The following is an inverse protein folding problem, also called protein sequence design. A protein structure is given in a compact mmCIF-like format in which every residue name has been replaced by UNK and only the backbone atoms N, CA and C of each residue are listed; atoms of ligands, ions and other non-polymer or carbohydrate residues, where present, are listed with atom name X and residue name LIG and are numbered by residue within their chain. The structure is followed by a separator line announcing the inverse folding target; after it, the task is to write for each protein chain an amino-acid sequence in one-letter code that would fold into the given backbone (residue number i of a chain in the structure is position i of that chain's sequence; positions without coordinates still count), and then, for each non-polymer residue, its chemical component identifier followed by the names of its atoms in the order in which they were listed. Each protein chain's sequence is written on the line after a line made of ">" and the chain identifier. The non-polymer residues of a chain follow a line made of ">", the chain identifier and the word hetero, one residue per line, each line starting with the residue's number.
data_IF_473325615138
#
_entry.id   IF_473325615138
#
_cell.length_a   1.000
_cell.length_b   1.000
_cell.length_c   1.000
_cell.angle_alpha   90.00
_cell.angle_beta   90.00
_cell.angle_gamma   90.00
#
_symmetry.space_group_name_H-M   'P 1'
#
loop_
_entity.id
_entity.type
_entity.pdbx_description
1 polymer ?
#
# COMPACT_ATOMS: atom_id res chain seq x y z
N UNK A 1 -30.41 31.14 -18.10
CA UNK A 1 -30.90 30.85 -20.02
C UNK A 1 -30.27 29.29 -19.97
N UNK A 2 -31.42 28.34 -19.46
CA UNK A 2 -31.58 27.66 -20.66
C UNK A 2 -30.56 26.93 -21.59
N UNK A 3 -31.03 25.34 -21.81
CA UNK A 3 -31.95 24.88 -22.00
C UNK A 3 -32.05 23.56 -21.63
N UNK A 4 -33.07 22.32 -22.03
CA UNK A 4 -33.50 21.31 -21.72
C UNK A 4 -33.78 20.22 -22.82
N UNK A 5 -33.58 19.30 -22.84
CA UNK A 5 -34.41 18.19 -23.26
C UNK A 5 -33.80 17.27 -24.48
N UNK A 6 -33.67 16.53 -24.98
CA UNK A 6 -34.56 15.56 -25.20
C UNK A 6 -34.64 13.72 -24.68
N UNK A 7 -34.91 13.21 -24.77
CA UNK A 7 -34.95 11.32 -25.21
C UNK A 7 -35.97 11.20 -25.88
N UNK A 8 -36.16 9.61 -27.25
CA UNK A 8 -37.00 9.94 -27.76
C UNK A 8 -36.70 8.79 -29.01
N UNK A 9 -37.28 7.72 -28.35
CA UNK A 9 -36.44 6.00 -29.30
C UNK A 9 -37.33 6.19 -30.89
N UNK A 10 -36.71 5.06 -31.25
CA UNK A 10 -37.34 3.69 -32.17
C UNK A 10 -37.35 3.79 -33.71
N UNK A 11 -36.21 3.00 -34.11
CA UNK A 11 -36.42 1.80 -35.64
C UNK A 11 -36.54 2.09 -36.84
N UNK A 12 -36.19 1.04 -37.80
CA UNK A 12 -35.56 0.37 -38.76
C UNK A 12 -35.26 0.49 -39.48
N UNK A 13 -34.13 0.29 -40.76
CA UNK A 13 -33.79 -0.37 -42.03
C UNK A 13 -32.35 -1.11 -42.37
N UNK A 14 -32.48 -2.29 -42.94
CA UNK A 14 -31.42 -2.48 -43.30
C UNK A 14 -30.57 -2.60 -44.97
N UNK A 15 -29.56 -2.69 -44.82
CA UNK A 15 -28.64 -3.10 -45.78
C UNK A 15 -27.78 -3.74 -45.43
N UNK A 16 -26.96 -4.98 -45.96
CA UNK A 16 -25.98 -5.74 -46.55
C UNK A 16 -24.63 -5.16 -46.24
N UNK A 17 -24.28 -6.65 -45.76
CA UNK A 17 -22.69 -6.68 -45.66
C UNK A 17 -21.40 -6.40 -45.90
N UNK A 18 -20.47 -5.81 -44.84
CA UNK A 18 -19.24 -5.92 -45.06
C UNK A 18 -18.54 -6.09 -43.93
N UNK A 19 -17.50 -6.85 -43.89
CA UNK A 19 -16.44 -7.22 -42.69
C UNK A 19 -15.72 -6.13 -42.37
N UNK A 20 -16.15 -6.02 -40.98
CA UNK A 20 -14.71 -4.92 -40.56
C UNK A 20 -14.28 -6.22 -38.95
N UNK A 21 -13.80 -6.97 -38.99
CA UNK A 21 -12.74 -7.13 -38.07
C UNK A 21 -12.91 -5.64 -36.74
N UNK A 22 -13.36 -5.27 -36.04
CA UNK A 22 -13.11 -4.58 -34.94
C UNK A 22 -11.83 -5.23 -34.57
N UNK A 23 -10.81 -4.69 -34.45
CA UNK A 23 -9.62 -4.80 -33.69
C UNK A 23 -9.86 -4.37 -32.59
N UNK A 24 -10.07 -5.13 -31.23
CA UNK A 24 -10.14 -4.84 -30.35
C UNK A 24 -8.83 -4.85 -29.37
N UNK A 25 -8.15 -3.61 -29.62
CA UNK A 25 -7.48 -3.29 -28.44
C UNK A 25 -7.33 -4.23 -26.93
N UNK A 26 -6.14 -4.72 -27.54
CA UNK A 26 -6.00 -5.87 -25.88
C UNK A 26 -4.22 -5.31 -25.54
N UNK A 27 -4.94 -4.41 -24.79
CA UNK A 27 -3.51 -3.85 -23.89
C UNK A 27 -3.94 -3.69 -22.87
N UNK A 28 -4.32 -4.91 -21.59
CA UNK A 28 -4.76 -4.59 -20.43
C UNK A 28 -3.31 -3.88 -19.54
N UNK A 29 -3.94 -3.59 -18.14
CA UNK A 29 -2.89 -3.09 -17.10
C UNK A 29 -2.26 -4.18 -16.16
N UNK A 30 -1.58 -5.05 -16.90
CA UNK A 30 -1.32 -6.12 -16.45
C UNK A 30 -0.79 -6.34 -14.80
N UNK A 31 -0.73 -5.08 -14.52
CA UNK A 31 -0.09 -4.77 -13.15
C UNK A 31 -0.97 -4.66 -12.24
N UNK A 32 -2.47 -4.47 -12.32
CA UNK A 32 -3.83 -4.52 -11.35
C UNK A 32 -4.54 -5.50 -11.53
N UNK A 33 -4.09 -6.50 -12.56
CA UNK A 33 -4.71 -7.98 -12.75
C UNK A 33 -3.65 -8.51 -11.28
N UNK A 34 -2.13 -8.56 -10.53
CA UNK A 34 -1.83 -9.79 -10.56
C UNK A 34 -2.25 -9.49 -8.88
N UNK A 35 -2.91 -8.59 -8.44
CA UNK A 35 -3.29 -8.64 -6.62
C UNK A 35 -4.69 -9.02 -6.70
N UNK A 36 -5.29 -8.48 -8.17
CA UNK A 36 -7.24 -8.80 -8.16
C UNK A 36 -7.09 -10.63 -8.74
N UNK A 37 -5.95 -11.20 -9.21
CA UNK A 37 -5.52 -12.19 -9.93
C UNK A 37 -5.27 -13.31 -8.51
N UNK A 38 -4.96 -12.67 -7.71
CA UNK A 38 -4.15 -13.43 -6.52
C UNK A 38 -5.35 -13.81 -5.43
N UNK A 39 -6.24 -12.58 -4.93
CA UNK A 39 -7.55 -12.11 -4.65
C UNK A 39 -8.65 -13.68 -4.80
N UNK A 40 -8.56 -13.53 -6.64
CA UNK A 40 -9.77 -14.36 -7.07
C UNK A 40 -9.49 -15.71 -6.75
N UNK A 41 -7.81 -16.15 -7.00
CA UNK A 41 -7.77 -17.89 -6.31
C UNK A 41 -7.88 -17.81 -5.01
N UNK A 42 -7.24 -17.32 -4.46
CA UNK A 42 -7.65 -17.45 -3.02
C UNK A 42 -8.94 -17.30 -1.78
N UNK A 43 -10.24 -16.99 -2.82
CA UNK A 43 -11.52 -16.58 -1.96
C UNK A 43 -12.84 -17.43 -2.80
N UNK A 44 -12.40 -17.82 -3.83
CA UNK A 44 -13.52 -18.38 -4.55
C UNK A 44 -14.14 -19.63 -3.59
N UNK A 45 -13.66 -20.43 -2.45
CA UNK A 45 -14.78 -21.72 -1.56
C UNK A 45 -14.91 -20.68 -0.40
N UNK A 46 -14.89 -19.75 -0.41
CA UNK A 46 -14.97 -18.98 0.96
C UNK A 46 -16.87 -19.23 1.60
N UNK A 47 -17.26 -19.33 2.54
CA UNK A 47 -18.61 -19.48 2.82
C UNK A 47 -19.80 -18.40 2.59
N UNK A 48 -19.00 -17.34 3.01
CA UNK A 48 -19.84 -15.33 2.73
C UNK A 48 -18.66 -15.05 1.48
N UNK A 49 -19.58 -14.54 0.21
CA UNK A 49 -18.55 -14.10 -0.82
C UNK A 49 -19.78 -12.55 -1.07
N UNK A 50 -20.73 -12.65 -0.39
CA UNK A 50 -21.76 -11.98 -1.27
C UNK A 50 -21.14 -10.34 -0.19
N UNK A 51 -20.77 -9.53 -1.13
CA UNK A 51 -19.60 -8.33 -1.03
C UNK A 51 -20.89 -7.50 0.30
N UNK A 52 -21.81 -7.06 0.30
CA UNK A 52 -23.14 -6.55 1.28
C UNK A 52 -22.55 -7.31 2.32
N UNK A 53 -22.43 -8.55 2.95
CA UNK A 53 -22.65 -9.10 3.81
C UNK A 53 -21.17 -9.16 4.67
N UNK A 54 -19.82 -9.24 3.63
CA UNK A 54 -18.85 -9.24 3.65
C UNK A 54 -18.07 -8.07 4.50
N UNK A 55 -18.96 -6.55 3.39
CA UNK A 55 -18.54 -5.46 4.25
C UNK A 55 -19.28 -5.10 5.51
N UNK A 56 -20.09 -5.91 5.58
CA UNK A 56 -21.08 -5.31 7.03
C UNK A 56 -20.16 -6.15 8.14
N UNK A 57 -19.39 -7.78 8.12
CA UNK A 57 -19.00 -8.51 8.52
C UNK A 57 -17.52 -7.28 9.18
N UNK A 58 -16.80 -6.81 8.25
CA UNK A 58 -15.87 -6.38 8.57
C UNK A 58 -15.98 -4.85 9.34
N UNK A 59 -17.32 -4.62 9.41
CA UNK A 59 -17.56 -3.29 9.90
C UNK A 59 -18.04 -3.39 11.47
N UNK A 60 -18.85 -4.90 11.87
CA UNK A 60 -18.78 -4.71 12.84
C UNK A 60 -17.45 -5.39 13.51
N UNK A 61 -16.21 -5.59 13.27
CA UNK A 61 -15.04 -6.62 13.40
C UNK A 61 -14.76 -5.30 13.89
N UNK A 62 -14.59 -3.97 13.19
CA UNK A 62 -14.04 -2.82 13.35
C UNK A 62 -14.72 -1.84 14.72
N UNK A 63 -15.73 -1.86 14.89
CA UNK A 63 -16.55 -1.21 15.63
C UNK A 63 -16.54 -2.20 16.81
N UNK A 64 -16.52 -3.71 16.99
CA UNK A 64 -15.94 -4.33 18.07
C UNK A 64 -14.85 -4.08 18.59
N UNK A 65 -13.79 -3.92 17.85
CA UNK A 65 -12.58 -3.36 18.17
C UNK A 65 -12.14 -2.39 18.78
N UNK A 66 -12.60 -1.01 18.02
CA UNK A 66 -12.63 0.28 18.73
C UNK A 66 -13.40 0.30 19.51
N UNK A 67 -14.18 0.02 20.18
CA UNK A 67 -15.47 -0.72 21.13
C UNK A 67 -14.32 -1.14 22.57
N UNK A 68 -13.73 -2.09 22.04
CA UNK A 68 -13.10 -2.71 23.19
C UNK A 68 -11.63 -1.84 23.34
N UNK A 69 -11.42 -1.24 22.72
CA UNK A 69 -9.47 -0.76 22.90
C UNK A 69 -10.12 0.71 23.77
N UNK A 70 -11.57 1.24 23.81
CA UNK A 70 -11.61 2.45 24.16
C UNK A 70 -12.00 1.71 25.55
N UNK A 71 -12.47 0.91 25.69
CA UNK A 71 -12.60 0.32 26.74
C UNK A 71 -12.00 1.05 28.34
N UNK A 72 -12.49 0.96 29.41
CA UNK A 72 -11.91 1.59 30.75
C UNK A 72 -11.88 -0.35 31.72
N UNK A 73 -12.03 -1.30 30.91
CA UNK A 73 -11.64 -2.46 31.43
C UNK A 73 -10.81 -3.07 31.49
N UNK A 74 -9.84 -3.29 32.85
CA UNK A 74 -8.35 -3.37 32.88
C UNK A 74 -7.81 -4.95 32.04
N UNK A 75 -8.67 -5.61 31.65
CA UNK A 75 -7.88 -6.96 30.82
C UNK A 75 -7.84 -6.27 29.88
N UNK A 76 -8.56 -5.31 28.75
CA UNK A 76 -8.60 -4.91 27.85
C UNK A 76 -7.46 -3.95 27.26
N UNK A 77 -7.46 -3.14 28.43
CA UNK A 77 -6.25 -2.43 28.54
C UNK A 77 -4.67 -2.92 28.41
N UNK A 78 -4.75 -3.66 28.99
CA UNK A 78 -3.23 -4.84 28.97
C UNK A 78 -3.43 -5.64 27.75
N UNK A 79 -4.24 -6.08 27.19
CA UNK A 79 -4.76 -6.97 25.76
C UNK A 79 -4.09 -5.79 24.49
N UNK A 80 -4.58 -4.74 24.80
CA UNK A 80 -4.37 -3.46 23.40
C UNK A 80 -2.92 -2.71 24.41
N UNK A 81 -2.95 -2.93 25.45
CA UNK A 81 -0.87 -2.54 25.18
C UNK A 81 0.07 -3.85 24.86
N UNK A 82 -0.78 -4.78 24.45
CA UNK A 82 0.19 -5.78 24.04
C UNK A 82 0.15 -6.34 22.32
N UNK A 83 -1.51 -6.02 21.75
CA UNK A 83 -1.81 -5.97 20.36
C UNK A 83 -2.93 -4.70 20.23
N UNK A 84 -1.77 -3.64 19.20
CA UNK A 84 -2.22 -2.94 18.68
C UNK A 84 -3.87 -3.13 18.52
N UNK A 85 -4.59 -2.00 18.31
CA UNK A 85 -6.04 -1.97 17.57
C UNK A 85 -5.89 -1.94 15.87
N UNK A 86 -5.05 -1.12 15.44
CA UNK A 86 -4.69 -1.31 13.92
C UNK A 86 -4.23 -2.67 13.26
N UNK A 87 -3.29 -3.59 14.29
CA UNK A 87 -3.32 -4.20 14.33
C UNK A 87 -4.39 -5.76 14.18
N UNK A 88 -5.20 -5.54 14.45
CA UNK A 88 -6.46 -6.47 14.87
C UNK A 88 -7.01 -6.14 13.62
N UNK A 89 -7.25 -4.85 13.64
CA UNK A 89 -8.04 -4.40 12.09
C UNK A 89 -7.27 -4.89 11.36
N UNK A 90 -6.24 -5.30 10.66
CA UNK A 90 -5.54 -6.18 9.81
C UNK A 90 -5.57 -7.41 10.00
N UNK A 91 -5.41 -8.36 10.88
CA UNK A 91 -4.91 -9.50 11.15
C UNK A 91 -6.25 -10.24 11.11
N UNK A 92 -7.68 -9.94 11.99
CA UNK A 92 -8.62 -10.41 12.09
C UNK A 92 -9.71 -10.46 10.65
N UNK A 93 -9.25 -10.07 9.69
CA UNK A 93 -10.10 -10.46 8.44
C UNK A 93 -9.23 -10.98 8.12
N UNK A 94 -8.14 -11.17 7.80
CA UNK A 94 -6.95 -12.38 7.04
C UNK A 94 -7.16 -13.88 7.49
N UNK A 95 -7.28 -13.84 8.89
CA UNK A 95 -7.82 -14.70 9.82
C UNK A 95 -8.97 -15.71 9.14
N UNK A 96 -10.18 -14.72 8.89
CA UNK A 96 -11.29 -15.58 8.59
C UNK A 96 -11.10 -15.59 7.04
N UNK A 97 -10.41 -14.67 6.20
CA UNK A 97 -10.17 -15.16 4.91
C UNK A 97 -9.50 -16.27 4.44
N UNK A 98 -8.45 -16.62 5.41
CA UNK A 98 -7.34 -17.58 5.48
C UNK A 98 -8.00 -19.35 5.97
N UNK A 99 -8.95 -19.08 6.56
CA UNK A 99 -10.33 -20.69 6.83
C UNK A 99 -11.11 -20.14 5.71
N UNK A 100 -11.55 -19.47 5.00
CA UNK A 100 -12.47 -19.38 4.21
C UNK A 100 -14.24 -18.99 4.85
N UNK A 101 -14.41 -18.17 5.85
CA UNK A 101 -14.98 -17.57 6.51
C UNK A 101 -15.70 -16.69 5.75
N UNK A 102 -15.01 -15.52 5.31
CA UNK A 102 -15.57 -14.80 4.30
C UNK A 102 -14.78 -14.18 2.97
N UNK A 103 -14.90 -14.14 2.73
CA UNK A 103 -13.97 -13.68 0.73
C UNK A 103 -14.03 -12.49 0.45
N UNK A 104 -13.15 -12.13 -0.93
CA UNK A 104 -13.51 -10.82 -1.79
C UNK A 104 -13.10 -11.35 -3.23
N UNK A 105 -13.76 -12.96 -4.08
CA UNK A 105 -13.24 -13.20 -4.72
C UNK A 105 -13.28 -12.35 -6.04
N UNK A 106 -14.32 -11.04 -6.27
CA UNK A 106 -14.16 -10.23 -7.19
C UNK A 106 -13.24 -9.26 -7.11
N UNK A 107 -12.56 -8.78 -5.80
CA UNK A 107 -11.48 -8.27 -5.41
C UNK A 107 -12.71 -6.94 -5.09
N UNK A 108 -13.57 -6.98 -5.40
CA UNK A 108 -14.83 -5.30 -5.70
C UNK A 108 -14.51 -4.21 -4.17
N UNK A 109 -14.52 -4.83 -3.04
CA UNK A 109 -13.72 -4.20 -1.35
C UNK A 109 -13.13 -4.02 -1.31
N UNK A 110 -11.67 -4.71 -2.44
CA UNK A 110 -10.47 -4.32 -2.83
C UNK A 110 -10.50 -2.78 -3.38
N UNK A 111 -11.38 -3.04 -4.66
CA UNK A 111 -10.76 -2.34 -5.43
C UNK A 111 -11.40 -1.16 -4.97
N UNK A 112 -12.79 -0.67 -4.39
CA UNK A 112 -13.00 0.12 -3.93
C UNK A 112 -12.27 0.96 -2.86
N UNK A 113 -11.51 0.27 -1.83
CA UNK A 113 -11.00 0.05 -0.67
C UNK A 113 -9.78 1.26 -1.28
N UNK A 114 -8.82 0.49 -2.31
CA UNK A 114 -8.22 0.96 -2.75
C UNK A 114 -7.77 2.26 -3.82
N UNK A 115 -9.39 2.60 -4.56
CA UNK A 115 -8.68 3.35 -5.53
C UNK A 115 -10.27 4.21 -5.28
N UNK A 116 -10.75 4.39 -4.00
CA UNK A 116 -11.92 5.25 -3.76
C UNK A 116 -11.28 5.91 -2.25
N UNK A 117 -11.40 4.98 -1.58
CA UNK A 117 -11.51 5.09 -0.02
C UNK A 117 -10.00 5.17 0.41
N UNK A 118 -9.24 5.25 0.19
CA UNK A 118 -7.44 5.28 -0.15
C UNK A 118 -7.31 6.58 -0.41
N UNK A 119 -7.71 6.88 -1.94
CA UNK A 119 -6.88 8.73 -1.97
C UNK A 119 -7.92 9.63 -1.31
N UNK A 120 -9.29 9.40 -1.53
CA UNK A 120 -10.05 10.01 -0.17
C UNK A 120 -9.52 10.33 0.79
N UNK A 121 -8.85 9.30 1.53
CA UNK A 121 -8.53 9.50 2.90
C UNK A 121 -7.03 10.81 2.98
N UNK A 122 -6.48 10.28 1.80
CA UNK A 122 -5.24 10.92 1.85
C UNK A 122 -5.27 12.46 1.30
N UNK A 123 -6.51 12.63 0.23
CA UNK A 123 -6.61 13.51 0.25
C UNK A 123 -7.43 14.46 2.20
N UNK A 124 -8.19 14.06 2.41
CA UNK A 124 -8.79 14.74 3.86
C UNK A 124 -7.78 14.37 4.83
N UNK A 125 -6.57 13.97 5.06
CA UNK A 125 -5.16 13.89 6.07
C UNK A 125 -4.28 15.40 5.16
N UNK A 126 -4.08 15.23 4.17
CA UNK A 126 -3.32 16.43 3.65
C UNK A 126 -3.93 17.58 4.33
N UNK A 127 -5.40 17.91 4.42
CA UNK A 127 -5.73 19.43 4.19
C UNK A 127 -5.68 19.59 5.92
N UNK A 128 -4.87 18.78 7.02
CA UNK A 128 -4.97 19.05 8.43
C UNK A 128 -3.04 19.13 8.34
N UNK A 129 -2.22 18.34 7.26
CA UNK A 129 -0.54 18.64 7.23
C UNK A 129 0.10 20.10 7.81
N UNK A 130 1.05 19.76 8.52
CA UNK A 130 1.90 20.87 8.29
C UNK A 130 3.49 20.64 7.46
N UNK A 131 3.29 20.97 6.00
CA UNK A 131 4.20 20.93 4.86
C UNK A 131 5.64 21.28 5.66
N UNK A 132 6.05 22.20 6.20
CA UNK A 132 7.46 22.74 7.24
C UNK A 132 7.80 21.54 7.56
N UNK A 133 7.02 21.42 8.64
CA UNK A 133 7.33 20.09 9.84
C UNK A 133 7.64 18.74 8.99
N UNK A 134 7.36 18.82 7.67
CA UNK A 134 7.75 17.52 7.20
C UNK A 134 8.73 17.66 6.67
N UNK A 135 9.10 18.41 5.86
CA UNK A 135 10.26 18.74 5.80
C UNK A 135 11.94 18.73 6.56
N UNK A 136 11.35 18.89 7.85
CA UNK A 136 12.08 19.15 9.35
C UNK A 136 12.17 17.77 9.80
N UNK A 137 11.30 16.87 9.23
CA UNK A 137 11.96 15.04 9.30
C UNK A 137 13.30 14.74 9.23
N UNK A 138 13.87 15.73 8.04
CA UNK A 138 15.08 15.92 7.79
C UNK A 138 15.81 14.49 7.12
N UNK A 139 17.36 14.63 6.83
CA UNK A 139 17.77 13.47 5.97
C UNK A 139 17.90 12.28 6.93
N UNK A 140 17.66 12.08 8.09
CA UNK A 140 17.89 10.72 8.99
C UNK A 140 16.02 9.95 8.02
N UNK A 141 15.78 10.66 7.67
CA UNK A 141 14.12 9.72 7.37
C UNK A 141 14.70 9.14 5.78
N UNK A 142 15.44 9.61 5.13
CA UNK A 142 16.11 9.71 3.80
C UNK A 142 17.08 8.68 3.80
N UNK A 143 17.91 8.90 5.14
CA UNK A 143 19.16 7.89 4.95
C UNK A 143 18.01 6.24 5.71
N UNK A 144 17.27 6.18 6.23
CA UNK A 144 16.42 5.37 6.76
C UNK A 144 15.98 4.43 5.09
N UNK A 145 14.95 5.04 4.42
CA UNK A 145 14.60 4.88 3.15
C UNK A 145 15.48 4.02 1.86
N UNK A 146 16.71 4.74 2.47
CA UNK A 146 17.74 4.25 1.22
C UNK A 146 18.70 3.04 1.26
N UNK A 147 18.42 2.93 2.90
CA UNK A 147 19.21 1.67 3.72
C UNK A 147 18.32 0.60 3.44
N UNK A 148 16.76 0.80 3.73
CA UNK A 148 15.56 -0.45 2.98
C UNK A 148 15.78 -0.67 1.43
N UNK A 149 15.58 0.48 0.79
CA UNK A 149 16.38 -0.19 -0.67
C UNK A 149 17.50 -0.34 -0.85
N UNK A 150 19.00 -0.61 0.00
CA UNK A 150 20.33 -1.01 0.07
C UNK A 150 19.91 -2.31 0.96
N UNK A 151 19.19 -2.92 1.65
CA UNK A 151 18.38 -3.63 2.17
C UNK A 151 18.10 -4.78 1.33
N UNK A 152 17.40 -4.24 0.40
CA UNK A 152 16.38 -5.07 -0.53
C UNK A 152 17.78 -5.75 -1.08
N UNK A 153 18.22 -4.64 -2.39
CA UNK A 153 19.02 -5.02 -2.95
C UNK A 153 20.21 -5.77 -2.82
N UNK A 154 21.25 -5.58 -1.33
CA UNK A 154 21.85 -6.95 -0.73
C UNK A 154 21.24 -8.34 -0.83
N UNK A 155 20.35 -8.01 0.31
CA UNK A 155 19.46 -9.17 0.86
C UNK A 155 19.01 -10.12 -0.16
N UNK A 156 18.46 -9.87 -1.46
CA UNK A 156 18.11 -10.92 -2.37
C UNK A 156 19.22 -11.35 -2.79
N UNK A 157 20.31 -11.49 -2.71
CA UNK A 157 21.70 -12.22 -3.43
C UNK A 157 21.86 -13.18 -2.38
N UNK A 158 21.80 -12.40 -0.92
CA UNK A 158 22.13 -13.02 0.45
C UNK A 158 21.49 -14.44 0.13
N UNK A 159 19.89 -14.11 0.46
CA UNK A 159 18.50 -14.91 0.79
C UNK A 159 18.75 -16.31 -0.11
N UNK A 160 19.23 -16.15 -1.73
CA UNK A 160 19.42 -16.81 -2.73
C UNK A 160 20.77 -17.80 -2.19
N UNK A 161 21.96 -16.89 -1.49
CA UNK A 161 23.37 -17.98 -1.32
C UNK A 161 22.73 -18.61 -0.02
N UNK A 162 22.35 -18.03 1.17
CA UNK A 162 21.78 -18.69 2.23
C UNK A 162 21.05 -20.29 2.06
N UNK A 163 20.25 -19.89 1.03
CA UNK A 163 18.67 -21.23 0.72
C UNK A 163 19.50 -22.45 0.00
N UNK A 164 21.01 -21.47 -0.95
CA UNK A 164 21.32 -22.41 -1.95
C UNK A 164 22.30 -23.25 -1.43
N UNK A 165 22.53 -23.28 0.02
CA UNK A 165 23.79 -23.95 0.86
C UNK A 165 22.81 -25.25 1.50
N UNK A 166 21.83 -25.53 1.50
CA UNK A 166 20.59 -26.85 2.06
C UNK A 166 19.39 -27.27 1.14
N UNK A 167 19.27 -26.39 -0.40
CA UNK A 167 18.17 -25.95 -0.72
C UNK A 167 18.51 -25.48 -2.41
N UNK A 168 19.49 -25.81 -2.99
CA UNK A 168 20.32 -25.73 -4.53
C UNK A 168 19.16 -25.61 -5.29
N UNK A 169 18.35 -26.40 -5.31
CA UNK A 169 16.69 -26.83 -6.09
C UNK A 169 16.08 -25.64 -5.81
N UNK A 170 16.06 -25.03 -5.25
CA UNK A 170 14.74 -24.15 -4.80
C UNK A 170 15.10 -22.44 -5.65
N UNK A 171 16.98 -22.57 -5.41
CA UNK A 171 16.97 -21.26 -6.08
C UNK A 171 18.12 -21.08 -7.45
N UNK A 172 17.61 -22.64 -8.15
CA UNK A 172 18.26 -22.56 -9.51
C UNK A 172 17.16 -22.31 -10.44
N UNK A 173 17.69 -23.67 -11.60
CA UNK A 173 16.10 -23.03 -12.88
C UNK A 173 17.32 -22.48 -13.80
N UNK A 174 16.69 -22.91 -15.08
CA UNK A 174 17.43 -22.17 -16.60
C UNK A 174 15.63 -21.86 -17.24
N UNK A 175 16.44 -20.70 -18.15
CA UNK A 175 15.58 -19.78 -18.65
C UNK A 175 14.43 -19.30 -18.35
N UNK A 176 13.41 -18.90 -18.61
CA UNK A 176 12.08 -18.30 -17.88
C UNK A 176 11.51 -18.67 -16.57
N UNK A 177 11.68 -20.32 -16.26
CA UNK A 177 11.80 -20.77 -15.22
C UNK A 177 12.63 -20.23 -14.11
N UNK A 178 13.98 -19.62 -14.31
CA UNK A 178 15.28 -19.51 -13.21
C UNK A 178 14.39 -18.72 -12.02
N UNK A 179 14.79 -19.17 -10.74
CA UNK A 179 14.18 -18.34 -10.04
C UNK A 179 14.55 -17.16 -9.55
N UNK A 180 15.47 -16.80 -9.66
CA UNK A 180 16.36 -14.79 -10.25
C UNK A 180 15.42 -15.00 -10.66
N UNK A 181 14.46 -15.26 -12.15
CA UNK A 181 13.95 -13.86 -12.41
C UNK A 181 12.29 -13.83 -12.05
N UNK A 182 12.00 -14.84 -11.30
CA UNK A 182 10.76 -14.48 -10.10
C UNK A 182 11.07 -13.64 -9.23
N UNK A 183 12.33 -13.64 -7.97
CA UNK A 183 12.71 -12.84 -7.37
C UNK A 183 12.98 -11.19 -7.72
N UNK A 184 13.03 -11.29 -9.56
CA UNK A 184 13.33 -10.24 -9.93
C UNK A 184 11.87 -9.41 -9.59
N UNK A 185 10.99 -9.68 -10.12
CA UNK A 185 9.85 -9.21 -9.65
C UNK A 185 9.18 -8.71 -8.38
N UNK A 186 9.25 -10.13 -7.25
CA UNK A 186 9.61 -9.57 -5.52
C UNK A 186 10.38 -8.09 -5.40
N UNK A 187 11.70 -8.38 -6.11
CA UNK A 187 12.23 -6.94 -6.06
C UNK A 187 11.94 -5.79 -6.43
N UNK A 188 11.11 -5.52 -7.58
CA UNK A 188 10.32 -4.42 -8.06
C UNK A 188 9.36 -4.20 -7.17
N UNK A 189 8.80 -5.37 -6.64
CA UNK A 189 7.76 -5.10 -5.67
C UNK A 189 8.20 -4.29 -4.00
N UNK A 190 9.31 -5.13 -3.94
CA UNK A 190 9.95 -4.45 -2.58
C UNK A 190 11.22 -3.42 -2.03
N UNK A 191 11.19 -2.51 -4.02
CA UNK A 191 11.29 -1.23 -3.95
C UNK A 191 10.56 -0.31 -4.48
N UNK A 192 9.62 -0.29 -4.10
CA UNK A 192 8.55 0.70 -4.70
C UNK A 192 7.51 0.30 -5.05
N UNK A 193 6.82 -0.67 -5.04
CA UNK A 193 5.43 -2.04 -5.29
C UNK A 193 5.48 -1.99 -6.69
N UNK A 194 4.01 -2.29 -6.76
CA UNK A 194 3.46 -3.42 -8.08
C UNK A 194 3.78 -2.64 -9.53
N UNK A 195 3.93 -1.24 -9.56
CA UNK A 195 4.02 -0.59 -10.70
C UNK A 195 5.57 -1.36 -11.13
N UNK A 196 6.57 -1.07 -9.91
CA UNK A 196 7.84 -1.79 -10.51
C UNK A 196 7.63 -3.18 -10.62
N UNK A 197 6.78 -3.89 -9.67
CA UNK A 197 6.99 -5.39 -10.21
C UNK A 197 6.81 -5.64 -11.26
N UNK A 198 5.57 -4.66 -12.22
CA UNK A 198 5.76 -4.98 -13.38
C UNK A 198 6.56 -4.48 -14.33
N UNK A 199 7.47 -3.48 -14.35
CA UNK A 199 7.97 -3.23 -14.79
C UNK A 199 9.44 -4.70 -15.00
N UNK A 200 9.54 -5.12 -13.88
CA UNK A 200 10.29 -6.03 -13.87
C UNK A 200 9.89 -7.43 -14.54
N UNK A 201 8.84 -7.69 -14.44
CA UNK A 201 7.96 -8.77 -15.42
C UNK A 201 8.24 -8.68 -16.66
N UNK A 202 8.00 -7.69 -17.69
CA UNK A 202 8.66 -7.00 -18.84
C UNK A 202 9.81 -7.07 -19.26
N UNK A 203 11.31 -7.09 -18.46
CA UNK A 203 12.24 -6.85 -18.27
C UNK A 203 13.03 -8.59 -18.56
N UNK A 204 12.72 -9.14 -17.43
CA UNK A 204 13.22 -10.50 -16.83
C UNK A 204 12.25 -12.27 -17.57
N UNK A 205 11.16 -11.34 -17.77
CA UNK A 205 10.04 -12.69 -18.25
C UNK A 205 10.48 -13.58 -17.76
N UNK A 206 9.65 -13.56 -16.85
CA UNK A 206 9.82 -14.96 -15.59
C UNK A 206 8.25 -15.84 -16.73
N UNK A 207 8.54 -16.81 -16.28
CA UNK A 207 7.06 -17.70 -16.54
C UNK A 207 6.09 -17.33 -16.09
N UNK A 208 4.50 -17.36 -16.40
CA UNK A 208 3.37 -16.68 -15.91
C UNK A 208 3.31 -17.82 -14.20
N UNK A 209 3.63 -19.09 -14.69
CA UNK A 209 3.65 -19.77 -13.10
C UNK A 209 5.06 -19.53 -12.23
N UNK A 210 5.34 -19.09 -12.42
CA UNK A 210 6.71 -18.70 -11.44
C UNK A 210 6.51 -17.32 -11.12
N UNK A 211 5.71 -16.47 -11.81
CA UNK A 211 5.04 -15.19 -11.69
C UNK A 211 4.28 -15.41 -10.87
N UNK A 212 2.70 -16.05 -10.86
CA UNK A 212 1.62 -16.32 -9.29
C UNK A 212 2.56 -16.69 -8.62
N UNK A 213 3.39 -17.56 -8.45
CA UNK A 213 4.22 -17.56 -7.16
C UNK A 213 4.76 -16.86 -6.46
N UNK A 214 5.31 -15.95 -7.36
CA UNK A 214 6.59 -14.56 -6.91
C UNK A 214 5.28 -13.63 -6.34
N UNK A 215 3.93 -13.57 -6.92
CA UNK A 215 3.08 -12.61 -6.20
C UNK A 215 2.58 -13.03 -4.87
N UNK A 216 2.40 -14.25 -5.13
CA UNK A 216 1.98 -15.17 -3.48
C UNK A 216 2.86 -14.65 -2.54
N UNK A 217 4.22 -15.20 -2.46
CA UNK A 217 5.50 -15.05 -2.08
C UNK A 217 5.31 -13.38 -1.41
N UNK A 218 5.42 -12.69 -2.12
CA UNK A 218 5.35 -10.94 -2.04
C UNK A 218 4.13 -10.48 -1.27
N UNK A 219 2.98 -10.59 -1.44
CA UNK A 219 1.76 -10.43 -0.82
C UNK A 219 1.88 -10.89 0.79
N UNK A 220 2.52 -12.14 1.00
CA UNK A 220 2.09 -12.53 2.16
C UNK A 220 3.89 -12.42 2.99
N UNK A 221 4.65 -12.12 2.30
CA UNK A 221 5.86 -11.87 3.10
C UNK A 221 5.75 -10.02 3.52
N UNK A 222 5.19 -9.47 2.81
CA UNK A 222 5.43 -7.91 2.57
C UNK A 222 3.95 -8.11 3.80
N UNK A 223 2.88 -8.47 4.21
CA UNK A 223 1.91 -8.49 4.65
C UNK A 223 2.36 -8.74 6.49
N UNK A 224 2.90 -10.28 6.18
CA UNK A 224 3.78 -10.77 7.54
C UNK A 224 4.80 -9.17 8.31
N UNK A 225 5.55 -8.66 7.19
CA UNK A 225 6.35 -7.41 7.97
C UNK A 225 5.46 -6.29 7.43
N UNK A 226 4.35 -6.20 7.29
CA UNK A 226 3.45 -4.98 7.77
C UNK A 226 3.05 -5.11 9.13
N UNK A 227 2.18 -6.47 9.23
CA UNK A 227 1.92 -6.60 10.40
C UNK A 227 3.17 -6.42 11.69
N UNK A 228 4.10 -6.83 11.39
CA UNK A 228 5.26 -6.40 12.41
C UNK A 228 5.30 -4.64 11.98
N UNK A 229 5.18 -4.01 11.38
CA UNK A 229 5.20 -2.79 11.39
C UNK A 229 4.21 -1.77 12.66
N UNK A 230 2.99 -2.11 11.97
CA UNK A 230 1.39 -2.03 12.89
C UNK A 230 1.97 -2.14 14.04
N UNK A 231 2.44 -3.54 14.28
CA UNK A 231 2.75 -3.94 15.97
C UNK A 231 3.55 -2.94 16.33
N UNK A 232 4.76 -2.71 15.66
CA UNK A 232 6.12 -1.86 16.16
C UNK A 232 5.68 -0.37 16.49
N UNK A 233 4.37 0.34 15.48
CA UNK A 233 3.67 1.64 15.78
C UNK A 233 2.56 1.76 17.31
N UNK A 234 2.63 0.72 17.85
CA UNK A 234 1.72 0.73 18.81
C UNK A 234 2.38 0.65 20.18
N UNK A 235 4.07 0.44 19.69
CA UNK A 235 4.81 -0.04 20.73
C UNK A 235 6.11 1.05 20.67
N UNK A 236 5.87 2.11 20.13
CA UNK A 236 6.72 3.29 19.15
C UNK A 236 7.98 3.37 20.56
N UNK A 237 7.49 4.00 21.37
CA UNK A 237 7.97 4.32 22.68
C UNK A 237 8.62 3.38 23.96
N UNK A 238 8.62 1.85 23.30
CA UNK A 238 9.37 0.81 23.44
C UNK A 238 10.68 0.72 22.35
N UNK A 239 10.42 0.90 21.27
CA UNK A 239 11.41 0.91 20.24
C UNK A 239 12.46 1.94 20.06
N UNK A 240 11.85 2.99 20.30
CA UNK A 240 12.59 4.55 20.18
C UNK A 240 13.67 4.41 21.52
N UNK A 241 13.17 4.00 22.69
CA UNK A 241 14.13 3.98 24.19
C UNK A 241 15.07 3.21 23.84
N UNK A 242 15.27 1.52 22.84
CA UNK A 242 15.68 0.89 22.76
C UNK A 242 17.11 1.20 22.05
N UNK A 243 16.33 2.29 20.72
CA UNK A 243 17.17 2.94 19.40
C UNK A 243 17.79 4.05 20.49
N UNK A 244 18.05 4.27 21.12
CA UNK A 244 18.22 5.79 22.07
C UNK A 244 17.68 7.02 20.89
N UNK A 245 16.57 6.79 20.31
CA UNK A 245 16.10 7.70 19.57
C UNK A 245 16.36 9.31 19.60
N UNK A 246 16.30 10.16 18.86
CA UNK A 246 16.30 11.44 18.78
C UNK A 246 14.56 11.76 18.30
N UNK A 247 13.93 12.37 19.35
CA UNK A 247 12.51 12.15 18.69
C UNK A 247 11.91 13.65 18.52
N UNK A 248 13.46 14.75 18.62
CA UNK A 248 12.65 16.15 18.73
C UNK A 248 11.89 16.49 17.68
N UNK A 249 12.24 16.01 16.76
CA UNK A 249 11.19 16.15 15.48
C UNK A 249 10.20 16.44 14.75
N UNK A 250 10.14 14.64 15.70
CA UNK A 250 8.48 14.32 15.72
C UNK A 250 7.74 14.94 16.45
N UNK A 251 8.10 14.71 17.94
CA UNK A 251 7.30 15.19 18.97
C UNK A 251 7.18 16.81 19.18
N UNK A 252 8.05 17.42 18.13
CA UNK A 252 7.54 18.91 17.79
C UNK A 252 6.17 19.40 17.18
N UNK A 253 6.53 18.34 16.06
CA UNK A 253 5.55 17.45 14.68
C UNK A 253 3.62 17.38 15.59
N UNK A 254 3.99 16.52 16.41
CA UNK A 254 2.73 16.24 16.89
C UNK A 254 2.43 17.25 17.94
N UNK A 255 3.36 18.16 18.13
CA UNK A 255 2.58 18.94 19.67
C UNK A 255 2.09 20.34 18.50
N UNK A 256 2.84 20.84 17.69
CA UNK A 256 1.82 21.45 16.67
C UNK A 256 0.89 21.37 16.05
N UNK A 257 0.73 20.33 15.75
CA UNK A 257 -0.18 19.69 15.04
C UNK A 257 -1.80 19.76 16.33
N UNK A 258 -1.47 18.88 17.59
CA UNK A 258 -2.23 19.09 18.50
C UNK A 258 -3.17 20.40 19.18
N UNK A 259 -2.22 21.53 18.89
CA UNK A 259 -2.04 22.90 19.35
C UNK A 259 -2.75 24.12 18.16
N UNK A 260 -2.85 23.26 17.18
CA UNK A 260 -3.53 24.40 15.95
C UNK A 260 -5.14 23.52 15.94
N UNK A 261 -5.48 22.76 16.33
CA UNK A 261 -6.75 22.10 15.98
C UNK A 261 -7.23 21.74 17.78
N UNK A 262 -6.99 21.18 18.61
CA UNK A 262 -7.24 20.99 20.09
C UNK A 262 -8.41 22.22 20.34
N UNK A 263 -7.89 23.25 20.31
CA UNK A 263 -9.38 24.22 20.54
C UNK A 263 -10.10 24.66 19.91
N UNK A 264 -10.48 24.31 18.70
CA UNK A 264 -11.07 24.50 17.97
C UNK A 264 -11.98 23.46 17.20
N UNK A 265 -12.37 22.23 17.98
CA UNK A 265 -13.36 21.32 17.86
C UNK A 265 -14.51 22.04 17.68
N UNK A 266 -15.47 21.56 16.89
CA UNK A 266 -17.04 21.16 17.30
C UNK A 266 -17.53 20.24 16.97
N UNK A 267 -19.19 20.19 17.08
CA UNK A 267 -19.71 18.80 16.61
C UNK A 267 -20.15 19.23 15.30
N UNK A 268 -19.94 17.90 14.71
CA UNK A 268 -20.04 18.64 13.09
C UNK A 268 -21.35 18.43 12.49
N UNK A 269 -22.14 19.09 11.98
CA UNK A 269 -23.63 19.04 10.92
C UNK A 269 -23.51 18.05 9.73
N UNK A 270 -24.78 17.47 9.83
CA UNK A 270 -24.64 16.79 8.56
C UNK A 270 -24.36 17.48 7.26
N UNK A 271 -24.41 18.74 7.28
CA UNK A 271 -23.46 19.60 6.39
C UNK A 271 -22.51 19.66 6.52
N UNK A 272 -21.50 19.63 7.40
CA UNK A 272 -20.59 19.42 7.70
C UNK A 272 -19.60 18.07 7.18
N UNK A 273 -20.51 17.08 7.98
CA UNK A 273 -19.94 15.76 7.10
C UNK A 273 -20.08 15.81 5.37
N UNK A 274 -21.18 15.95 4.99
CA UNK A 274 -21.34 16.12 3.58
C UNK A 274 -20.49 17.12 2.71
N UNK A 275 -20.02 17.76 3.23
CA UNK A 275 -18.76 18.97 2.64
C UNK A 275 -17.59 18.03 2.92
N UNK A 276 -16.93 17.48 4.18
CA UNK A 276 -15.83 16.44 3.91
C UNK A 276 -15.60 15.62 2.95
N UNK A 277 -17.13 14.65 3.25
CA UNK A 277 -16.87 14.11 1.72
C UNK A 277 -16.92 14.12 0.46
N UNK A 278 -18.20 15.33 -0.10
CA UNK A 278 -17.79 16.42 -1.12
C UNK A 278 -16.17 16.58 -1.67
N UNK A 279 -15.21 17.18 -0.48
CA UNK A 279 -14.18 17.74 -1.13
C UNK A 279 -13.23 16.41 -1.19
N UNK A 280 -13.03 15.44 -0.57
CA UNK A 280 -12.39 13.86 -0.73
C UNK A 280 -12.84 13.66 -1.73
N UNK A 281 -14.09 12.82 -2.06
CA UNK A 281 -14.45 12.22 -2.85
C UNK A 281 -14.65 13.03 -4.62
N UNK A 282 -14.44 14.49 -4.51
CA UNK A 282 -14.71 15.09 -5.57
C UNK A 282 -12.73 15.51 -5.95
N UNK A 283 -12.16 15.58 -4.91
CA UNK A 283 -10.33 15.21 -5.25
C UNK A 283 -10.16 14.13 -5.88
N UNK A 284 -10.52 12.96 -5.24
CA UNK A 284 -10.43 12.32 -5.84
C UNK A 284 -10.89 11.37 -7.18
N UNK A 285 -12.31 12.12 -7.58
CA UNK A 285 -12.73 11.97 -9.00
C UNK A 285 -12.18 12.33 -9.95
N UNK A 286 -11.58 14.24 -9.67
CA UNK A 286 -10.83 14.14 -10.73
C UNK A 286 -9.50 13.77 -10.68
N UNK A 287 -8.52 13.31 -9.68
CA UNK A 287 -7.27 12.45 -9.49
C UNK A 287 -7.86 10.91 -10.81
N UNK A 288 -8.41 10.72 -10.49
CA UNK A 288 -8.95 9.52 -11.47
C UNK A 288 -9.11 9.47 -12.60
N UNK A 289 -10.04 10.31 -13.42
CA UNK A 289 -10.20 10.64 -14.49
C UNK A 289 -9.09 10.99 -15.05
N UNK A 290 -7.82 12.35 -14.61
CA UNK A 290 -6.44 12.60 -14.64
C UNK A 290 -5.76 11.59 -14.90
N UNK A 291 -5.67 10.58 -14.08
CA UNK A 291 -5.05 9.34 -14.12
C UNK A 291 -5.36 8.17 -15.29
N UNK A 292 -6.94 8.29 -16.10
CA UNK A 292 -7.13 7.87 -16.79
C UNK A 292 -6.41 8.31 -17.96
N UNK A 293 -6.64 9.70 -18.10
CA UNK A 293 -5.92 10.19 -19.59
C UNK A 293 -4.17 9.95 -19.77
N UNK A 294 -3.62 10.21 -18.12
CA UNK A 294 -2.49 10.18 -18.13
C UNK A 294 -1.48 9.05 -18.30
N UNK A 295 -1.47 8.23 -17.94
CA UNK A 295 -1.41 6.20 -17.95
C UNK A 295 -1.18 5.93 -19.54
N UNK A 296 -2.54 6.54 -20.08
CA UNK A 296 -2.30 5.73 -21.85
C UNK A 296 -1.72 6.49 -22.39
N UNK A 297 -1.71 7.67 -22.04
CA UNK A 297 -0.76 8.71 -23.37
C UNK A 297 0.66 8.60 -22.50
N UNK A 298 1.25 8.64 -21.89
CA UNK A 298 2.20 7.87 -21.36
C UNK A 298 2.98 6.44 -22.53
N UNK A 299 1.50 5.50 -22.19
CA UNK A 299 2.25 4.16 -22.57
C UNK A 299 2.37 4.09 -24.31
N UNK A 300 0.90 4.97 -24.45
CA UNK A 300 1.39 5.77 -26.25
C UNK A 300 2.51 6.21 -26.65
N UNK A 301 2.98 7.17 -25.86
CA UNK A 301 3.47 8.32 -26.53
C UNK A 301 5.01 8.10 -26.00
N UNK A 302 5.49 7.58 -24.86
CA UNK A 302 6.65 7.39 -24.19
C UNK A 302 6.91 6.32 -23.60
N UNK A 303 6.75 4.92 -24.58
CA UNK A 303 6.57 3.85 -23.92
C UNK A 303 7.58 3.24 -22.82
N UNK A 304 9.04 3.82 -22.85
CA UNK A 304 9.96 3.43 -21.94
C UNK A 304 9.92 4.11 -21.05
N UNK A 305 8.75 5.42 -20.70
CA UNK A 305 8.10 5.53 -19.06
C UNK A 305 7.75 4.76 -18.46
N UNK A 306 7.68 3.47 -18.56
CA UNK A 306 7.31 1.95 -17.81
C UNK A 306 8.53 1.63 -16.82
N UNK A 307 9.09 2.20 -16.95
CA UNK A 307 10.61 2.14 -16.39
C UNK A 307 10.56 2.94 -14.99
N UNK A 308 10.09 4.11 -15.22
CA UNK A 308 9.34 5.18 -13.96
C UNK A 308 7.88 4.98 -13.47
N UNK A 309 7.28 3.68 -13.63
CA UNK A 309 6.00 3.26 -13.64
C UNK A 309 4.84 4.49 -13.68
N UNK A 310 5.37 5.59 -15.09
CA UNK A 310 4.83 6.57 -15.47
C UNK A 310 3.51 6.18 -15.98
N UNK A 311 3.40 5.04 -16.70
CA UNK A 311 2.19 4.60 -17.18
C UNK A 311 1.12 3.98 -16.35
N UNK A 312 1.36 3.62 -15.18
CA UNK A 312 0.77 3.58 -14.05
C UNK A 312 -0.36 4.55 -13.68
N UNK A 313 -1.80 3.80 -13.73
CA UNK A 313 -3.18 4.07 -13.55
C UNK A 313 -2.77 4.84 -11.77
N UNK A 314 -2.47 3.71 -11.26
CA UNK A 314 -2.73 4.07 -9.81
C UNK A 314 -1.42 4.67 -9.20
N UNK A 315 -0.20 4.56 -9.86
CA UNK A 315 0.88 5.99 -9.56
C UNK A 315 0.24 7.18 -9.17
N UNK A 316 -0.33 7.26 -10.93
CA UNK A 316 -1.16 8.95 -10.69
C UNK A 316 -2.14 9.11 -10.14
N UNK A 317 -3.10 8.20 -9.90
CA UNK A 317 -4.59 8.90 -8.84
C UNK A 317 -3.69 9.14 -7.82
N UNK A 318 -2.70 8.41 -7.01
CA UNK A 318 -2.42 8.45 -5.49
C UNK A 318 -1.27 10.15 -5.45
N UNK A 319 -0.83 10.36 -6.58
CA UNK A 319 0.22 11.66 -7.27
C UNK A 319 -0.81 12.55 -6.76
N UNK A 320 -1.55 12.57 -7.64
CA UNK A 320 -2.74 13.77 -7.96
C UNK A 320 -3.70 14.29 -7.24
N UNK A 321 -3.65 12.80 -6.64
CA UNK A 321 -4.70 12.77 -5.25
C UNK A 321 -4.26 13.84 -4.16
N UNK A 322 -3.02 13.03 -3.89
CA UNK A 322 -2.09 14.00 -2.48
C UNK A 322 -1.61 15.37 -2.90
N UNK A 323 -1.28 15.78 -4.37
CA UNK A 323 -1.21 16.98 -5.04
C UNK A 323 -2.35 17.57 -4.51
N UNK A 324 -3.50 17.67 -5.00
CA UNK A 324 -4.63 18.06 -4.55
C UNK A 324 -4.90 18.24 -3.23
N UNK A 325 -4.83 17.45 -2.11
CA UNK A 325 -4.77 17.23 -1.00
C UNK A 325 -3.46 18.57 -0.35
N UNK A 326 -2.76 18.56 -1.01
CA UNK A 326 -1.60 19.52 -0.57
C UNK A 326 -1.86 20.82 -0.91
N UNK A 327 -2.32 20.92 -2.26
CA UNK A 327 -2.91 22.29 -2.70
C UNK A 327 -3.83 22.57 -1.28
N UNK A 328 -4.81 21.79 -1.23
CA UNK A 328 -6.14 22.46 -0.64
C UNK A 328 -5.50 22.26 0.96
N UNK A 329 -4.64 22.15 1.46
CA UNK A 329 -3.84 21.99 2.62
C UNK A 329 -3.56 24.03 2.85
N UNK A 330 -3.28 24.83 1.67
CA UNK A 330 -2.70 25.86 1.38
C UNK A 330 -4.09 26.40 1.55
N UNK A 331 -5.23 26.40 1.13
CA UNK A 331 -6.44 27.01 1.41
C UNK A 331 -7.02 26.80 2.86
N UNK A 332 -7.40 28.15 3.13
CA UNK A 332 -7.65 28.31 4.77
C UNK A 332 -8.92 27.67 5.27
N UNK A 333 -9.70 27.99 3.92
CA UNK A 333 -11.27 27.31 4.50
C UNK A 333 -11.50 25.92 4.03
N UNK A 334 -10.19 25.26 3.23
CA UNK A 334 -10.19 23.86 3.56
C UNK A 334 -9.94 23.17 4.52
N UNK A 335 -8.87 23.78 5.40
CA UNK A 335 -8.17 23.20 7.06
C UNK A 335 -9.19 23.52 7.73
N UNK A 336 -10.17 24.65 7.66
CA UNK A 336 -11.18 24.33 8.93
C UNK A 336 -12.56 23.47 8.70
N UNK A 337 -12.23 22.38 7.74
CA UNK A 337 -13.10 20.81 7.52
C UNK A 337 -12.05 20.24 9.00
N UNK A 338 -10.71 20.09 9.18
CA UNK A 338 -10.55 19.71 10.45
C UNK A 338 -10.87 19.82 11.47
N UNK A 339 -11.54 20.75 11.86
CA UNK A 339 -12.20 21.22 13.37
C UNK A 339 -13.56 20.87 13.53
N UNK A 340 -13.75 20.14 12.06
CA UNK A 340 -15.56 19.21 11.72
C UNK A 340 -15.03 17.86 12.18
N UNK A 341 -13.87 17.58 12.03
CA UNK A 341 -13.44 16.11 11.89
C UNK A 341 -12.84 15.87 10.92
N UNK A 342 -12.05 16.18 10.06
CA UNK A 342 -12.11 15.46 8.16
C UNK A 342 -11.12 14.67 8.68
N UNK A 343 -10.45 14.44 9.12
CA UNK A 343 -9.62 13.87 9.81
C UNK A 343 -10.18 12.34 10.30
N UNK A 344 -10.71 12.51 10.96
CA UNK A 344 -11.68 11.28 12.18
C UNK A 344 -12.52 10.62 10.30
N UNK A 345 -13.17 11.07 9.83
CA UNK A 345 -13.90 11.05 8.64
C UNK A 345 -12.78 9.70 7.99
N UNK A 346 -11.84 10.51 7.77
CA UNK A 346 -10.42 10.25 6.95
C UNK A 346 -9.61 8.48 7.65
N UNK A 347 -9.56 8.51 8.47
CA UNK A 347 -9.05 7.43 9.53
C UNK A 347 -10.22 6.16 9.84
N UNK A 348 -11.87 6.47 9.23
CA UNK A 348 -12.60 5.32 9.07
C UNK A 348 -12.60 4.58 7.65
N UNK A 349 -11.94 5.65 6.65
CA UNK A 349 -11.64 5.06 5.10
C UNK A 349 -10.32 4.34 5.66
N UNK A 350 -9.25 5.24 5.69
CA UNK A 350 -8.21 4.07 6.83
C UNK A 350 -8.29 2.73 6.90
N UNK A 351 -9.08 2.65 8.28
CA UNK A 351 -9.48 1.49 9.09
C UNK A 351 -10.24 0.53 8.18
N UNK A 352 -11.31 1.06 6.79
CA UNK A 352 -11.63 0.01 6.00
C UNK A 352 -10.93 -0.56 5.37
N UNK A 353 -9.89 0.46 4.47
CA UNK A 353 -8.96 0.09 3.82
C UNK A 353 -7.97 -1.34 4.28
N UNK A 354 -7.82 -1.20 5.75
CA UNK A 354 -7.04 -1.87 6.43
C UNK A 354 -7.49 -3.51 6.58
N UNK A 355 -8.83 -3.12 6.95
CA UNK A 355 -9.64 -4.59 7.31
C UNK A 355 -9.57 -4.93 5.89
N UNK A 356 -9.99 -4.75 4.94
CA UNK A 356 -9.82 -5.03 3.45
C UNK A 356 -8.50 -5.43 2.75
N UNK A 357 -7.13 -5.00 3.16
CA UNK A 357 -5.92 -5.52 2.36
C UNK A 357 -5.64 -6.54 3.61
N UNK A 358 -6.37 -6.12 5.05
CA UNK A 358 -6.15 -7.84 5.96
C UNK A 358 -6.65 -8.62 4.86
N UNK A 359 -7.56 -9.00 4.78
CA UNK A 359 -8.76 -10.16 4.01
C UNK A 359 -8.10 -10.63 2.91
N UNK A 360 -7.37 -9.96 2.17
CA UNK A 360 -6.40 -10.42 0.82
C UNK A 360 -5.22 -11.36 1.39
N UNK A 361 -5.00 -11.25 2.52
CA UNK A 361 -4.09 -12.36 3.42
C UNK A 361 -4.34 -14.14 3.13
N UNK A 362 -4.00 -15.03 2.61
CA UNK A 362 -4.04 -16.34 2.60
C UNK A 362 -2.81 -16.97 3.09
N UNK A 363 -2.54 -17.15 4.01
CA UNK A 363 -1.48 -18.15 4.92
C UNK A 363 -1.47 -19.58 4.57
N UNK A 364 -2.37 -20.15 3.89
CA UNK A 364 -2.74 -21.64 3.10
C UNK A 364 -1.64 -21.77 2.38
N UNK A 365 -1.46 -20.64 1.68
CA UNK A 365 -0.34 -20.48 -0.09
C UNK A 365 1.18 -20.86 0.76
N UNK A 366 1.43 -20.39 1.96
CA UNK A 366 2.60 -20.80 2.41
C UNK A 366 3.34 -22.25 2.74
N UNK A 367 2.19 -22.91 2.70
CA UNK A 367 2.09 -24.52 2.97
C UNK A 367 2.88 -25.24 1.16
N UNK A 368 2.04 -24.23 -0.09
CA UNK A 368 2.53 -24.58 -1.51
C UNK A 368 3.60 -24.21 -1.68
N UNK A 369 4.55 -22.96 -1.35
CA UNK A 369 5.66 -22.44 -1.88
C UNK A 369 6.71 -22.33 -0.51
N UNK A 370 6.31 -23.38 0.22
CA UNK A 370 7.57 -23.23 1.56
C UNK A 370 8.65 -22.91 1.68
N UNK A 371 9.60 -23.12 0.29
CA UNK A 371 11.00 -22.83 0.50
C UNK A 371 11.01 -21.77 -0.30
N UNK A 372 10.54 -21.61 -1.47
CA UNK A 372 10.09 -19.36 -1.36
C UNK A 372 9.61 -19.07 -0.49
N UNK A 373 8.56 -18.97 -0.07
CA UNK A 373 8.67 -18.25 1.64
C UNK A 373 9.96 -18.58 2.76
N UNK A 374 10.70 -18.71 2.47
CA UNK A 374 11.90 -19.39 3.15
C UNK A 374 12.85 -18.16 2.88
N UNK A 375 13.00 -18.10 1.34
CA UNK A 375 13.80 -17.12 1.05
C UNK A 375 13.33 -16.02 1.47
N UNK A 376 11.91 -15.06 0.88
CA UNK A 376 11.38 -14.56 1.38
C UNK A 376 11.28 -14.07 2.85
N UNK A 377 11.46 -15.00 3.36
CA UNK A 377 11.73 -14.43 5.03
C UNK A 377 13.34 -13.84 5.45
N UNK A 378 13.79 -14.77 5.02
CA UNK A 378 15.84 -14.74 4.80
C UNK A 378 16.16 -12.84 4.23
N UNK A 379 15.68 -12.79 3.06
CA UNK A 379 15.52 -11.53 2.44
C UNK A 379 14.92 -10.14 3.31
N UNK A 380 14.36 -10.87 3.75
CA UNK A 380 13.38 -9.31 4.48
C UNK A 380 13.84 -9.28 5.33
N UNK A 381 14.13 -10.26 6.97
CA UNK A 381 15.04 -10.37 7.79
C UNK A 381 16.38 -9.19 7.86
N UNK A 382 16.91 -9.78 6.38
CA UNK A 382 18.50 -8.97 6.10
C UNK A 382 18.29 -7.45 6.58
N UNK A 383 17.18 -7.58 5.55
CA UNK A 383 16.65 -5.77 5.30
C UNK A 383 16.61 -5.09 7.03
N UNK A 384 15.32 -5.72 7.33
CA UNK A 384 14.89 -5.22 8.65
C UNK A 384 16.03 -5.06 10.15
N UNK A 385 17.23 -6.18 9.20
CA UNK A 385 18.34 -6.36 10.55
C UNK A 385 19.29 -5.10 10.36
N UNK A 386 19.52 -5.10 9.24
CA UNK A 386 20.35 -3.93 8.03
C UNK A 386 19.45 -2.33 9.10
N UNK A 387 18.22 -2.13 8.98
CA UNK A 387 17.73 -0.82 8.69
C UNK A 387 17.88 -0.87 10.53
N UNK A 388 17.15 -1.66 11.27
CA UNK A 388 17.55 -1.46 12.80
C UNK A 388 19.14 -1.03 13.17
N UNK A 389 20.16 -1.86 12.43
CA UNK A 389 21.45 -1.24 13.23
C UNK A 389 21.13 0.36 12.21
N UNK A 390 21.52 0.42 10.93
CA UNK A 390 21.66 1.90 10.85
C UNK A 390 21.09 3.05 11.27
N UNK A 391 19.99 2.64 11.98
CA UNK A 391 18.52 3.75 13.01
C UNK A 391 19.10 3.64 14.04
N UNK A 392 19.82 2.76 14.51
CA UNK A 392 20.44 2.71 16.19
C UNK A 392 21.81 3.70 16.06
N UNK A 393 22.52 3.93 14.76
CA UNK A 393 23.98 4.51 14.72
C UNK A 393 23.18 5.58 14.09
N UNK A 394 22.17 6.22 13.59
CA UNK A 394 22.01 7.61 13.64
C UNK A 394 20.71 8.12 14.51
N UNK A 395 20.51 7.24 15.45
CA UNK A 395 19.68 7.78 16.59
C UNK A 395 18.35 7.61 15.85
N UNK A 396 17.88 7.21 15.04
CA UNK A 396 16.41 7.36 14.40
C UNK A 396 15.55 6.97 14.84
N UNK A 397 14.32 7.82 15.08
CA UNK A 397 13.04 6.76 15.95
C UNK A 397 12.75 5.91 14.91
N UNK A 398 11.58 4.78 15.66
CA UNK A 398 11.23 3.63 14.76
C UNK A 398 10.35 4.09 13.74
N UNK A 399 9.56 5.33 13.95
CA UNK A 399 8.84 5.73 13.05
C UNK A 399 9.38 5.65 11.29
N UNK A 400 10.65 6.14 11.79
CA UNK A 400 11.15 6.27 10.16
C UNK A 400 11.82 4.88 9.66
N UNK A 401 12.03 3.71 10.41
CA UNK A 401 12.29 2.68 10.34
C UNK A 401 10.67 2.01 9.42
N UNK A 402 9.65 1.94 10.36
CA UNK A 402 8.57 2.18 9.49
C UNK A 402 7.88 2.34 8.58
N UNK A 403 7.61 3.42 8.51
CA UNK A 403 7.44 4.48 7.02
C UNK A 403 8.51 4.02 5.77
N UNK A 404 10.09 4.53 6.37
CA UNK A 404 11.09 4.59 5.19
C UNK A 404 11.10 2.88 4.89
N UNK A 405 10.52 2.33 5.84
CA UNK A 405 10.73 0.18 5.06
C UNK A 405 9.61 0.34 3.89
N UNK A 406 8.11 0.78 4.83
CA UNK A 406 7.36 0.28 4.37
C UNK A 406 6.61 1.23 2.86
N UNK A 407 7.77 2.29 2.78
CA UNK A 407 7.50 2.36 0.95
C UNK A 407 8.36 2.24 -0.04
N UNK A 408 9.32 1.28 0.62
CA UNK A 408 10.18 0.37 -0.37
C UNK A 408 9.00 -0.84 -0.58
N UNK A 409 8.61 -1.44 0.53
CA UNK A 409 8.13 -2.99 0.62
C UNK A 409 6.49 -2.79 0.20
N UNK A 410 5.71 -2.03 0.49
CA UNK A 410 4.48 -1.90 0.32
C UNK A 410 3.64 -0.60 -0.53
N UNK A 411 4.95 0.00 -1.10
CA UNK A 411 4.39 0.99 -1.71
C UNK A 411 3.48 2.19 -1.47
N UNK A 412 2.55 2.49 -2.09
CA UNK A 412 2.00 3.85 -2.06
C UNK A 412 0.27 3.52 -1.68
N UNK A 413 -0.10 1.69 -1.50
CA UNK A 413 -0.93 1.68 -0.58
C UNK A 413 -0.96 1.28 1.30
N UNK A 414 0.53 0.59 1.31
CA UNK A 414 0.76 0.20 2.86
C UNK A 414 1.23 1.24 3.88
N UNK A 415 2.78 2.37 2.81
CA UNK A 415 3.15 3.60 3.48
C UNK A 415 2.04 4.12 4.56
N UNK A 416 1.34 4.78 3.57
CA UNK A 416 0.51 5.99 4.36
C UNK A 416 -0.08 5.35 5.27
N UNK A 417 -0.78 3.86 5.37
CA UNK A 417 -1.46 3.08 6.36
C UNK A 417 -0.28 2.86 7.59
N UNK A 418 0.72 2.36 7.52
CA UNK A 418 1.82 2.15 8.46
C UNK A 418 2.01 3.89 8.99
N UNK A 419 2.23 4.96 8.81
CA UNK A 419 2.63 6.18 8.86
C UNK A 419 1.32 6.40 9.68
N UNK A 420 0.09 6.73 9.50
CA UNK A 420 -1.28 6.51 10.07
C UNK A 420 -1.03 5.89 11.16
N UNK A 421 -0.40 5.21 11.42
CA UNK A 421 -0.71 4.12 12.91
C UNK A 421 0.56 4.71 13.96
N UNK A 422 1.41 5.26 13.54
CA UNK A 422 2.19 6.44 14.28
C UNK A 422 1.35 7.64 14.72
N UNK A 423 0.90 8.06 13.71
CA UNK A 423 -0.21 9.20 13.52
C UNK A 423 -1.37 9.89 12.49
N UNK A 424 -2.08 10.00 12.01
CA UNK A 424 -2.92 9.92 11.22
C UNK A 424 -2.82 11.09 10.04
N UNK A 425 -2.22 11.94 10.99
CA UNK A 425 -1.61 12.96 10.52
C UNK A 425 -0.34 13.23 9.84
N UNK A 426 0.63 12.25 10.03
CA UNK A 426 2.12 11.78 9.02
C UNK A 426 1.55 10.66 8.00
N UNK A 427 0.82 10.07 7.50
CA UNK A 427 -0.09 9.60 6.22
C UNK A 427 0.56 9.99 5.18
N UNK A 428 0.71 11.59 4.76
CA UNK A 428 0.93 12.11 3.79
C UNK A 428 2.82 11.44 3.78
N UNK A 429 3.66 11.59 5.02
CA UNK A 429 5.21 11.20 4.67
C UNK A 429 5.06 10.26 4.22
N UNK A 430 4.40 9.11 4.25
CA UNK A 430 4.83 7.56 3.65
C UNK A 430 4.00 7.61 2.19
N UNK A 431 3.12 8.50 2.02
CA UNK A 431 2.82 8.63 0.02
C UNK A 431 4.56 9.37 -0.05
N UNK A 432 4.76 10.26 0.04
CA UNK A 432 5.61 10.78 -0.76
C UNK A 432 6.42 10.26 -0.86
N UNK A 433 7.29 9.15 0.12
CA UNK A 433 8.37 8.60 0.17
C UNK A 433 8.00 7.77 -0.86
N UNK A 434 6.85 6.30 -0.50
CA UNK A 434 6.09 5.80 -1.64
C UNK A 434 6.12 6.24 -3.30
N UNK A 435 6.27 7.39 -3.43
CA UNK A 435 6.26 8.31 -4.36
C UNK A 435 8.34 8.45 -5.03
N UNK A 436 8.90 8.42 -3.93
CA UNK A 436 10.45 8.02 -4.44
C UNK A 436 10.62 6.65 -4.50
N UNK A 437 10.05 5.81 -4.03
CA UNK A 437 9.97 4.54 -3.90
C UNK A 437 9.61 3.92 -5.57
N UNK A 438 8.72 4.35 -5.97
CA UNK A 438 8.08 4.09 -7.44
C UNK A 438 9.44 4.82 -8.22
N UNK A 439 10.24 5.73 -8.19
CA UNK A 439 10.83 6.39 -8.66
C UNK A 439 12.03 5.63 -8.86
N UNK A 440 13.01 5.01 -7.72
CA UNK A 440 14.18 4.58 -7.97
C UNK A 440 14.29 2.72 -7.91
N UNK A 441 12.82 2.32 -7.83
CA UNK A 441 12.58 0.97 -7.56
C UNK A 441 12.61 0.52 -8.89
N UNK A 442 12.77 0.19 -9.81
CA UNK A 442 12.90 -0.46 -11.60
C UNK A 442 14.11 -0.14 -11.33
N UNK A 443 15.24 0.48 -11.22
CA UNK A 443 16.53 0.58 -11.23
C UNK A 443 17.43 0.07 -10.18
N UNK A 444 16.68 0.19 -8.49
CA UNK A 444 17.26 -1.03 -7.59
C UNK A 444 16.78 -2.04 -7.47
N UNK A 445 15.59 -2.47 -8.39
CA UNK A 445 15.60 -4.16 -8.70
C UNK A 445 16.18 -4.39 -9.53
N UNK A 446 16.50 -3.99 -10.50
CA UNK A 446 16.93 -4.49 -11.73
C UNK A 446 18.77 -4.52 -11.07
N UNK A 447 19.51 -3.50 -10.36
CA UNK A 447 20.79 -3.96 -9.47
C UNK A 447 20.70 -4.99 -9.22
N UNK A 448 19.73 -5.43 -7.82
CA UNK A 448 19.59 -6.63 -6.81
C UNK A 448 19.15 -8.10 -8.30
N UNK A 449 18.63 -8.05 -9.09
CA UNK A 449 18.49 -9.00 -10.28
C UNK A 449 19.81 -9.46 -10.67
N UNK A 450 20.43 -8.21 -11.21
CA UNK A 450 22.05 -8.52 -11.96
C UNK A 450 22.97 -9.35 -10.70
N UNK A 451 22.79 -9.00 -9.51
CA UNK A 451 23.76 -9.73 -8.28
C UNK A 451 23.08 -10.83 -7.46
N UNK A 452 21.66 -11.74 -8.13
CA UNK A 452 21.34 -12.32 -7.91
C UNK A 452 21.40 -13.57 -8.97
N UNK A 453 21.61 -13.07 -10.22
CA UNK A 453 22.00 -13.75 -11.39
C UNK A 453 23.30 -14.47 -11.49
N UNK A 454 24.14 -13.53 -10.52
CA UNK A 454 25.27 -13.91 -10.69
C UNK A 454 25.69 -14.93 -9.53
N UNK A 455 24.62 -14.73 -8.31
CA UNK A 455 24.89 -15.49 -7.20
C UNK A 455 24.46 -17.10 -7.74
N UNK A 456 23.69 -16.93 -8.57
CA UNK A 456 23.01 -18.37 -9.73
C UNK A 456 23.85 -19.32 -9.95
N UNK A 457 24.38 -18.41 -10.96
CA UNK A 457 25.21 -19.08 -11.79
C UNK A 457 26.72 -19.33 -11.55
N UNK A 458 27.16 -19.52 -10.45
CA UNK A 458 28.29 -20.01 -9.60
C UNK A 458 28.03 -21.02 -8.56
#
# INVERSE_FOLDING_TARGET
>A
MLVICLTGCATPKSGSGTSKQTSQTASAPIAEDAETIAAELAHGDAWITNRAAVLGILLVILAVIFRTSSSDNPRWKKFYGIVPSILLCYFIPGVLGTFGIIGDPGGDLYFVASRFLLPTCLVLLCLAIDLPGIFRLGPKLLIIFFTATAGIILGGPFAIWVVSLFQPDVVGGEGAEATWRGLSTVAGSWIGGGANMAAMKEIFLPSEKLFAAMITVDVIVANIWMGFMLWMAGRSAMFDRWLKADRTALDDLQTRVDAMYGNKSRIPSTADLMTICAVGFAATGIAFVSAEAIGPWFEANAPWSARFSLTSMFFWLIVIATTIGLLLSCLSSARKLEHVGASKIASVFLYMLVAVIGLEMDLTAIATYKWLFVVGLIWMGFQGTLLFIVAKAIRAPSFFIAVGSQANIGGAASAPIVAAAFNPRLAPVGVLLAVLGYAVGTYGAWLCTMLMQYMSSG
#
